data_IF_511103094210
#
_entry.id   IF_511103094210
#
_cell.length_a   1.000
_cell.length_b   1.000
_cell.length_c   1.000
_cell.angle_alpha   90.00
_cell.angle_beta   90.00
_cell.angle_gamma   90.00
#
_symmetry.space_group_name_H-M   'P 1'
#
loop_
_entity.id
_entity.type
_entity.pdbx_description
1 polymer ?
#
# COMPACT_ATOMS: atom_id res chain seq x y z
N UNK A 1 46.10 -6.73 18.00
CA UNK A 1 45.89 -5.47 16.51
C UNK A 1 44.95 -4.92 17.53
N UNK A 2 45.46 -4.23 17.84
CA UNK A 2 44.73 -2.36 18.54
C UNK A 2 44.00 -1.68 17.44
N UNK A 3 42.64 -2.20 17.82
CA UNK A 3 41.47 -1.76 16.86
C UNK A 3 41.25 0.27 16.75
N UNK A 4 41.97 0.36 16.20
CA UNK A 4 41.79 2.33 15.97
C UNK A 4 41.05 3.06 16.55
N UNK A 5 40.30 3.68 17.37
CA UNK A 5 39.45 4.93 17.65
C UNK A 5 38.98 5.13 16.50
N UNK A 6 37.81 5.75 16.48
CA UNK A 6 37.09 6.71 15.55
C UNK A 6 37.70 7.86 15.29
N UNK A 7 37.98 8.63 16.25
CA UNK A 7 39.13 9.76 16.23
C UNK A 7 40.33 9.85 15.62
N UNK A 8 40.62 8.24 15.51
CA UNK A 8 42.26 7.56 15.03
C UNK A 8 41.96 7.77 13.30
N UNK A 9 40.81 7.74 12.22
CA UNK A 9 40.25 7.27 11.33
C UNK A 9 39.14 7.99 10.86
N UNK A 10 38.62 9.29 11.11
CA UNK A 10 37.00 9.61 10.70
C UNK A 10 36.63 9.99 9.27
N UNK A 11 37.84 9.09 8.54
CA UNK A 11 37.42 8.81 7.18
C UNK A 11 36.85 7.81 6.72
N UNK A 12 37.09 6.38 8.00
CA UNK A 12 36.00 5.28 8.13
C UNK A 12 35.19 5.68 7.88
N UNK A 13 34.06 6.69 8.76
CA UNK A 13 32.85 6.93 9.10
C UNK A 13 32.17 6.84 7.51
N UNK A 14 32.79 7.15 6.62
CA UNK A 14 32.48 7.60 4.92
C UNK A 14 32.68 6.09 4.22
N UNK A 15 33.33 5.10 4.28
CA UNK A 15 32.98 3.65 4.44
C UNK A 15 31.99 3.47 4.48
N UNK A 16 30.61 2.97 3.19
CA UNK A 16 29.65 2.68 2.62
C UNK A 16 29.56 1.37 3.87
N UNK A 17 30.15 0.65 4.29
CA UNK A 17 30.28 -0.92 4.49
C UNK A 17 30.65 -0.57 6.14
N UNK A 18 31.16 0.42 6.61
CA UNK A 18 31.78 0.61 8.13
C UNK A 18 30.42 0.56 9.11
N UNK A 19 30.94 -0.78 10.12
CA UNK A 19 30.28 -0.78 11.27
C UNK A 19 31.10 -0.62 12.33
N UNK A 20 30.40 0.44 13.02
CA UNK A 20 31.37 0.82 14.15
C UNK A 20 30.97 -0.06 15.44
N UNK A 21 32.40 -0.24 16.16
CA UNK A 21 32.03 -0.88 17.51
C UNK A 21 31.04 -0.19 18.94
N UNK A 22 30.50 -1.46 19.56
CA UNK A 22 29.58 -0.48 20.13
C UNK A 22 30.07 0.37 21.23
N UNK A 23 31.36 0.42 21.67
CA UNK A 23 32.29 1.21 22.35
C UNK A 23 32.19 2.92 21.78
N UNK A 24 32.23 2.91 20.44
CA UNK A 24 32.18 3.89 20.03
C UNK A 24 31.03 4.77 19.13
N UNK A 25 30.15 4.23 20.22
CA UNK A 25 28.22 4.39 19.78
C UNK A 25 28.11 5.88 20.44
N UNK A 26 28.64 6.20 21.74
CA UNK A 26 28.53 7.59 22.43
C UNK A 26 29.32 8.51 21.91
N UNK A 27 30.83 8.34 21.59
CA UNK A 27 30.89 9.29 20.53
C UNK A 27 30.23 9.63 19.26
N UNK A 28 29.63 8.63 18.71
CA UNK A 28 29.22 8.67 17.47
C UNK A 28 27.77 9.97 17.45
N UNK A 29 27.25 9.25 18.76
CA UNK A 29 26.05 10.20 18.96
C UNK A 29 26.24 11.49 19.61
N UNK A 30 27.54 12.04 19.52
CA UNK A 30 28.20 13.35 20.44
C UNK A 30 28.00 14.23 18.90
N UNK A 31 29.18 13.49 18.17
CA UNK A 31 29.18 14.01 16.83
C UNK A 31 27.76 14.17 15.69
N UNK A 32 27.14 12.82 15.83
CA UNK A 32 25.88 13.37 15.33
C UNK A 32 24.96 14.64 16.56
N UNK A 33 25.46 15.31 17.26
CA UNK A 33 24.73 16.35 18.15
C UNK A 33 25.12 17.54 17.52
N UNK A 34 25.89 17.94 17.15
CA UNK A 34 26.47 18.84 16.21
C UNK A 34 26.22 18.64 14.38
N UNK A 35 26.87 17.55 14.32
CA UNK A 35 26.50 17.16 12.76
C UNK A 35 25.45 17.96 11.75
N UNK A 36 25.95 18.65 10.80
CA UNK A 36 25.18 19.01 9.30
C UNK A 36 24.29 17.75 9.12
N UNK A 37 23.25 18.29 8.35
CA UNK A 37 22.31 16.93 7.75
C UNK A 37 23.36 15.88 6.73
N UNK A 38 24.09 16.61 6.21
CA UNK A 38 24.82 15.21 5.51
C UNK A 38 25.68 14.35 6.05
N UNK A 39 26.28 14.97 7.41
CA UNK A 39 27.15 14.34 8.04
C UNK A 39 26.40 13.36 9.54
N UNK A 40 24.90 13.95 9.92
CA UNK A 40 24.54 13.61 10.13
C UNK A 40 23.81 12.02 9.36
N UNK A 41 23.79 12.07 8.17
CA UNK A 41 23.08 11.18 7.67
C UNK A 41 24.12 9.74 7.42
N UNK A 42 25.26 10.52 7.36
CA UNK A 42 26.68 9.33 7.76
C UNK A 42 26.46 8.48 9.03
N UNK A 43 26.41 9.14 9.91
CA UNK A 43 26.37 8.64 11.39
C UNK A 43 25.22 7.98 11.81
N UNK A 44 24.24 8.53 11.49
CA UNK A 44 22.75 7.59 11.44
C UNK A 44 23.26 6.40 10.54
N UNK A 45 23.69 6.09 9.58
CA UNK A 45 24.16 4.93 8.73
C UNK A 45 24.97 4.11 9.97
N UNK A 46 25.51 4.84 10.15
CA UNK A 46 26.71 3.89 10.86
C UNK A 46 26.32 3.20 12.06
N UNK A 47 25.78 3.84 12.89
CA UNK A 47 24.89 3.68 14.19
C UNK A 47 23.73 2.83 13.53
N UNK A 48 23.65 2.63 12.60
CA UNK A 48 22.27 1.48 12.17
C UNK A 48 22.78 0.47 12.01
N UNK A 49 23.72 0.13 11.45
CA UNK A 49 24.68 -0.96 11.49
C UNK A 49 25.18 -1.50 12.67
N UNK A 50 25.30 -0.88 13.51
CA UNK A 50 25.75 -1.09 14.73
C UNK A 50 24.62 -1.89 15.61
N UNK A 51 23.40 -1.81 14.99
CA UNK A 51 22.20 -3.31 15.35
C UNK A 51 21.83 -2.65 16.29
N UNK A 52 21.25 -3.73 17.01
CA UNK A 52 20.23 -3.47 18.21
C UNK A 52 21.10 -3.80 19.28
N UNK A 53 22.46 -4.39 19.74
CA UNK A 53 23.24 -3.84 20.93
C UNK A 53 23.40 -2.37 21.17
N UNK A 54 23.44 -1.31 19.75
CA UNK A 54 23.43 0.08 19.98
C UNK A 54 22.08 0.14 20.86
N UNK A 55 21.00 -0.12 21.04
CA UNK A 55 19.51 0.83 21.39
C UNK A 55 19.57 1.18 22.67
N UNK A 56 20.60 -0.15 23.57
CA UNK A 56 20.34 0.49 25.08
C UNK A 56 21.23 1.73 25.07
N UNK A 57 22.02 1.92 24.73
CA UNK A 57 23.56 3.28 24.43
C UNK A 57 22.21 4.38 23.85
N UNK A 58 22.11 4.64 22.87
CA UNK A 58 21.13 4.86 22.01
C UNK A 58 19.73 5.96 22.78
N UNK A 59 18.93 5.05 23.64
CA UNK A 59 18.08 5.42 24.31
C UNK A 59 18.77 5.67 25.74
N UNK A 60 19.61 5.52 26.31
CA UNK A 60 20.35 6.25 27.48
C UNK A 60 20.65 7.83 27.09
N UNK A 61 21.43 7.95 26.30
CA UNK A 61 21.17 9.53 25.23
C UNK A 61 20.01 10.36 24.68
N UNK A 62 18.97 9.37 25.13
CA UNK A 62 17.68 9.95 24.32
C UNK A 62 17.45 10.91 25.62
N UNK A 63 17.64 10.79 27.08
CA UNK A 63 17.12 11.76 28.03
C UNK A 63 18.16 12.90 28.31
N UNK A 64 17.64 14.07 27.89
CA UNK A 64 18.38 15.29 28.19
C UNK A 64 19.09 15.86 26.84
N UNK A 65 18.59 14.98 25.75
CA UNK A 65 18.86 15.21 24.73
C UNK A 65 18.34 16.74 24.02
N UNK A 66 19.36 17.58 23.45
CA UNK A 66 18.63 18.88 23.14
C UNK A 66 18.16 18.43 21.47
N UNK A 67 16.87 19.17 20.85
CA UNK A 67 16.95 19.04 19.57
C UNK A 67 18.13 19.84 19.15
N UNK A 68 18.39 19.43 17.71
CA UNK A 68 17.90 18.28 16.44
C UNK A 68 18.27 16.75 17.06
N UNK A 69 18.79 16.37 18.13
CA UNK A 69 19.50 15.55 18.42
C UNK A 69 18.61 14.37 18.80
N UNK A 70 17.50 14.72 19.64
CA UNK A 70 16.07 13.74 19.71
C UNK A 70 15.73 13.61 18.99
N UNK A 71 15.49 13.93 17.79
CA UNK A 71 14.71 14.05 16.43
C UNK A 71 15.12 12.60 16.11
N UNK A 72 16.49 12.55 15.63
CA UNK A 72 17.21 11.85 14.62
C UNK A 72 17.68 10.20 16.01
N UNK A 73 17.82 10.52 17.50
CA UNK A 73 17.73 9.19 18.32
C UNK A 73 16.30 8.70 18.24
N UNK A 74 14.79 9.39 18.26
CA UNK A 74 13.37 8.46 17.81
C UNK A 74 13.50 7.90 16.20
N UNK A 75 14.56 8.42 15.41
CA UNK A 75 14.26 8.01 13.80
C UNK A 75 15.29 6.32 14.07
N UNK A 76 16.55 6.73 14.90
CA UNK A 76 17.47 5.33 14.97
C UNK A 76 16.70 4.45 15.66
N UNK A 77 15.83 4.80 16.89
CA UNK A 77 15.45 4.07 17.60
C UNK A 77 14.45 3.31 17.03
N UNK A 78 13.66 3.83 16.62
CA UNK A 78 12.24 3.56 15.48
C UNK A 78 12.57 2.49 14.14
N UNK A 79 14.28 2.68 13.50
CA UNK A 79 14.87 1.96 12.71
C UNK A 79 15.20 0.57 13.63
N UNK A 80 16.15 0.40 14.48
CA UNK A 80 16.57 -0.63 14.91
C UNK A 80 15.71 -1.50 15.89
N UNK A 81 15.00 -1.08 16.62
CA UNK A 81 14.35 -2.14 17.37
C UNK A 81 12.43 -1.08 18.20
N UNK A 82 11.81 -0.66 17.06
CA UNK A 82 10.63 0.00 17.26
C UNK A 82 9.26 -0.85 18.01
N UNK A 83 9.31 -2.54 18.27
CA UNK A 83 8.88 -3.40 18.76
C UNK A 83 9.18 -3.37 20.18
N UNK A 84 10.39 -3.23 20.73
CA UNK A 84 11.14 -3.37 22.17
C UNK A 84 10.58 -2.26 22.88
N UNK A 85 9.65 -2.81 23.81
CA UNK A 85 8.68 -2.18 25.10
C UNK A 85 9.31 -0.94 25.14
N UNK A 86 10.34 -0.76 25.75
CA UNK A 86 10.86 0.61 26.28
C UNK A 86 11.72 1.66 25.63
N UNK A 87 11.73 1.05 23.54
CA UNK A 87 11.58 2.31 23.16
C UNK A 87 10.89 2.42 22.33
N UNK A 88 9.47 1.82 22.56
CA UNK A 88 8.24 1.72 22.42
C UNK A 88 7.83 2.81 23.09
N UNK A 89 7.91 2.71 24.45
CA UNK A 89 7.44 3.90 25.57
C UNK A 89 8.34 5.27 25.23
N UNK A 90 9.46 5.54 25.30
CA UNK A 90 10.01 6.51 24.83
C UNK A 90 9.51 6.78 23.59
N UNK A 91 9.09 6.22 22.44
CA UNK A 91 8.74 6.97 21.18
C UNK A 91 7.36 7.78 21.25
N UNK A 92 6.37 6.88 22.48
CA UNK A 92 4.90 7.83 22.96
C UNK A 92 5.02 9.00 23.83
N UNK A 93 5.89 9.01 24.52
CA UNK A 93 6.62 10.19 25.22
C UNK A 93 6.97 11.26 24.59
N UNK A 94 7.64 10.72 22.93
CA UNK A 94 8.53 11.57 22.64
C UNK A 94 7.12 12.30 21.60
N UNK A 95 5.78 11.67 21.52
CA UNK A 95 4.85 12.84 20.56
C UNK A 95 4.32 14.09 21.11
N UNK A 96 4.74 13.91 22.40
CA UNK A 96 4.24 15.30 23.03
C UNK A 96 5.77 16.15 23.28
N UNK A 97 6.70 16.31 22.83
CA UNK A 97 7.66 16.85 22.56
C UNK A 97 7.63 18.34 22.04
N UNK A 98 8.05 19.23 23.28
CA UNK A 98 8.12 20.76 22.26
C UNK A 98 8.76 21.03 21.20
N UNK A 99 9.76 19.82 20.60
CA UNK A 99 10.16 20.05 18.97
C UNK A 99 9.81 19.28 18.41
N UNK A 100 8.75 20.02 17.21
CA UNK A 100 8.01 19.51 16.11
C UNK A 100 8.73 18.26 15.50
N UNK A 101 9.95 18.63 14.86
CA UNK A 101 10.98 17.69 14.46
C UNK A 101 11.22 16.19 15.09
N UNK A 102 11.00 16.18 16.48
CA UNK A 102 11.25 14.88 17.36
C UNK A 102 9.99 14.37 17.27
N UNK A 103 8.68 15.08 17.24
CA UNK A 103 7.16 14.66 17.23
C UNK A 103 6.77 13.76 16.02
N UNK A 104 7.66 14.66 15.14
CA UNK A 104 7.33 13.74 13.90
C UNK A 104 8.05 12.44 13.59
N UNK A 105 9.18 12.29 13.72
CA UNK A 105 10.14 11.64 14.13
C UNK A 105 10.11 9.87 15.01
N UNK A 106 9.17 10.80 16.30
CA UNK A 106 8.30 9.95 16.94
C UNK A 106 7.30 9.12 16.52
N UNK A 107 6.24 9.66 15.68
CA UNK A 107 5.37 9.33 14.59
C UNK A 107 5.45 8.47 13.49
N UNK A 108 6.35 8.90 12.91
CA UNK A 108 6.55 8.13 11.91
C UNK A 108 7.87 6.52 12.40
N UNK A 109 8.33 6.70 13.47
CA UNK A 109 8.98 5.14 14.14
C UNK A 109 7.45 4.44 14.43
N UNK A 110 6.67 4.66 14.88
CA UNK A 110 5.61 4.27 15.50
C UNK A 110 4.62 3.43 14.28
N UNK A 111 4.52 4.48 13.35
CA UNK A 111 4.45 3.62 12.20
C UNK A 111 4.67 2.68 11.34
N UNK A 112 6.41 1.91 12.30
CA UNK A 112 6.97 1.19 11.25
C UNK A 112 6.35 -0.05 12.09
N UNK A 113 5.74 -0.14 12.99
CA UNK A 113 5.36 -1.51 13.69
C UNK A 113 4.64 -2.43 12.61
N UNK A 114 3.74 -1.56 11.99
CA UNK A 114 3.00 -1.53 10.77
C UNK A 114 1.88 -3.14 11.17
N UNK A 115 1.76 -3.39 12.37
CA UNK A 115 0.34 -4.32 12.79
C UNK A 115 -0.81 -3.30 13.88
N UNK A 116 -1.87 -3.48 14.12
CA UNK A 116 -2.62 -2.57 14.88
C UNK A 116 -2.08 -3.11 16.60
N UNK A 117 -1.89 -1.93 16.91
CA UNK A 117 -1.64 -1.34 18.56
C UNK A 117 -2.26 -0.48 18.98
N UNK A 118 -3.62 -0.86 19.94
CA UNK A 118 -4.26 0.41 20.89
C UNK A 118 -4.09 1.41 21.27
N UNK A 119 -2.48 1.46 21.85
CA UNK A 119 -2.26 1.96 22.86
C UNK A 119 -1.04 3.50 21.90
N UNK A 120 -0.48 2.43 21.11
CA UNK A 120 -0.07 3.37 19.69
C UNK A 120 -1.24 4.20 18.97
N UNK A 121 -2.25 3.79 18.58
CA UNK A 121 -3.27 4.18 18.29
C UNK A 121 -4.16 5.26 19.02
N UNK A 122 -4.39 5.30 20.15
CA UNK A 122 -4.88 6.20 20.88
C UNK A 122 -3.89 7.69 21.07
N UNK A 123 -2.54 7.08 21.62
CA UNK A 123 -1.61 8.54 21.52
C UNK A 123 -1.16 8.55 20.01
N UNK A 124 -0.89 8.09 18.90
CA UNK A 124 -1.42 8.61 17.38
C UNK A 124 -2.51 9.93 17.43
N UNK A 125 -3.59 9.35 17.89
CA UNK A 125 -5.18 10.10 17.60
C UNK A 125 -5.50 11.16 18.77
N UNK A 126 -4.46 11.18 20.00
CA UNK A 126 -4.11 12.19 20.78
C UNK A 126 -3.21 13.41 20.04
N UNK A 127 -2.65 13.18 19.41
CA UNK A 127 -1.39 13.43 18.77
C UNK A 127 -1.74 14.33 17.38
N UNK A 128 -2.50 13.85 16.83
CA UNK A 128 -3.69 14.26 15.51
C UNK A 128 -4.36 15.67 16.33
N UNK A 129 -5.57 15.21 17.16
CA UNK A 129 -6.21 15.67 17.50
C UNK A 129 -5.67 17.06 18.09
N UNK A 130 -4.52 17.06 18.65
CA UNK A 130 -3.49 18.43 19.57
C UNK A 130 -3.07 19.16 18.57
N UNK A 131 -2.91 19.19 16.99
CA UNK A 131 -2.61 19.56 16.10
C UNK A 131 -0.90 19.68 15.82
N UNK A 132 -0.91 21.04 15.33
CA UNK A 132 0.83 20.78 14.69
C UNK A 132 0.77 21.41 13.38
N UNK A 133 1.97 21.05 13.05
CA UNK A 133 2.56 21.83 11.45
C UNK A 133 1.96 20.35 10.78
N UNK A 134 1.64 21.12 9.27
CA UNK A 134 1.29 20.08 8.19
C UNK A 134 1.91 19.00 8.24
N UNK A 135 3.51 19.06 8.08
CA UNK A 135 4.49 17.81 8.12
C UNK A 135 3.98 16.84 9.54
N UNK A 136 4.05 17.28 10.57
CA UNK A 136 3.30 16.47 11.62
C UNK A 136 2.17 15.66 10.91
N UNK A 137 1.20 16.90 10.89
CA UNK A 137 0.07 15.58 10.25
C UNK A 137 -0.12 15.02 9.57
N UNK A 138 0.85 15.15 8.48
CA UNK A 138 1.47 14.58 7.48
C UNK A 138 2.00 12.97 7.83
N UNK A 139 2.67 12.84 8.48
CA UNK A 139 3.13 11.72 9.35
C UNK A 139 2.52 10.87 10.22
N UNK A 140 1.29 11.80 10.86
CA UNK A 140 0.54 11.11 11.64
C UNK A 140 -0.61 10.19 11.44
N UNK A 141 -1.39 10.82 9.95
CA UNK A 141 -1.73 10.21 9.20
C UNK A 141 -1.13 9.09 8.48
N UNK A 142 -0.50 8.98 8.17
CA UNK A 142 0.37 8.15 7.53
C UNK A 142 0.68 6.68 8.20
N UNK A 143 0.92 7.14 9.72
CA UNK A 143 1.49 6.53 10.74
C UNK A 143 -0.23 5.51 11.27
N UNK A 144 -1.17 6.44 11.58
CA UNK A 144 -2.46 5.85 12.01
C UNK A 144 -2.87 4.80 10.34
N UNK A 145 -2.86 5.21 9.54
CA UNK A 145 -3.12 4.19 8.66
C UNK A 145 -2.50 2.75 8.62
N UNK A 146 -0.99 2.50 9.04
CA UNK A 146 -0.25 1.53 8.93
C UNK A 146 -0.56 0.86 10.72
N UNK A 147 -0.83 1.47 11.27
CA UNK A 147 -0.97 1.18 13.02
C UNK A 147 -2.44 1.42 13.47
N UNK A 148 -2.91 2.28 13.27
CA UNK A 148 -4.45 2.17 13.66
C UNK A 148 -5.60 1.05 13.31
N UNK A 149 -6.90 1.57 13.71
CA UNK A 149 -7.78 0.82 13.80
C UNK A 149 -8.89 1.11 13.36
N UNK A 150 -10.70 0.76 14.07
CA UNK A 150 -11.48 1.89 13.86
C UNK A 150 -11.42 3.39 14.45
N UNK A 151 -10.51 3.73 15.54
CA UNK A 151 -10.98 5.05 15.97
C UNK A 151 -10.39 5.91 15.44
N UNK A 152 -9.16 5.58 14.42
CA UNK A 152 -8.04 5.98 13.51
C UNK A 152 -9.24 6.29 12.14
N UNK A 153 -9.78 5.06 11.90
CA UNK A 153 -10.52 5.23 10.44
C UNK A 153 -12.01 6.51 11.02
N UNK A 154 -12.34 6.41 11.70
CA UNK A 154 -13.41 7.38 12.29
C UNK A 154 -12.80 8.91 12.17
N UNK A 155 -11.78 9.03 13.03
CA UNK A 155 -11.31 10.34 13.19
C UNK A 155 -10.58 11.04 11.94
N UNK A 156 -10.10 9.80 10.83
CA UNK A 156 -9.55 10.51 9.20
C UNK A 156 -10.28 10.94 8.72
N UNK A 157 -12.00 10.15 8.68
CA UNK A 157 -12.72 10.14 7.87
C UNK A 157 -13.86 11.61 8.07
N UNK A 158 -13.66 12.05 9.81
CA UNK A 158 -14.22 12.93 10.05
C UNK A 158 -13.41 14.53 9.94
N UNK A 159 -12.07 13.94 9.46
CA UNK A 159 -10.82 15.13 9.36
C UNK A 159 -11.26 15.90 7.53
N UNK A 160 -10.90 17.14 7.89
CA UNK A 160 -10.66 18.21 6.33
C UNK A 160 -9.93 18.83 6.49
N UNK A 161 -8.69 18.22 6.26
CA UNK A 161 -7.36 19.16 6.12
C UNK A 161 -7.03 20.18 5.73
N UNK A 162 -6.73 21.08 5.49
CA UNK A 162 -6.60 22.19 4.32
C UNK A 162 -5.58 22.03 3.95
N UNK A 163 -4.27 21.37 3.78
CA UNK A 163 -3.18 20.92 3.39
C UNK A 163 -3.93 20.28 2.39
N UNK A 164 -3.46 20.09 1.03
CA UNK A 164 -4.05 19.03 0.22
C UNK A 164 -2.91 17.67 -0.29
N UNK A 165 -2.01 17.64 0.40
CA UNK A 165 -0.89 16.94 1.26
C UNK A 165 -1.20 15.71 1.90
N UNK A 166 -1.89 16.55 2.96
CA UNK A 166 -2.57 16.03 4.51
C UNK A 166 -3.81 15.28 4.25
N UNK A 167 -4.41 16.06 3.21
CA UNK A 167 -5.84 15.56 2.75
C UNK A 167 -5.49 14.26 2.14
N UNK A 168 -4.46 14.27 1.10
CA UNK A 168 -4.04 12.86 0.38
C UNK A 168 -3.75 12.00 0.60
N UNK A 169 -2.33 12.02 2.09
CA UNK A 169 -2.06 11.14 2.93
C UNK A 169 -3.70 10.63 3.91
N UNK A 170 -4.10 11.13 4.34
CA UNK A 170 -5.27 10.88 5.12
C UNK A 170 -6.70 10.05 4.60
N UNK A 171 -6.57 10.27 3.43
CA UNK A 171 -7.09 9.65 2.13
C UNK A 171 -6.52 7.96 2.25
N UNK A 172 -5.21 8.44 2.19
CA UNK A 172 -4.71 7.10 1.32
C UNK A 172 -4.80 6.08 3.03
N UNK A 173 -4.49 6.99 4.25
CA UNK A 173 -4.60 5.90 5.21
C UNK A 173 -6.02 5.41 5.59
N UNK A 174 -7.26 6.11 5.28
CA UNK A 174 -8.71 5.84 5.69
C UNK A 174 -8.85 4.18 4.31
N UNK A 175 -8.55 3.98 3.35
CA UNK A 175 -8.17 2.91 2.15
C UNK A 175 -7.26 2.07 2.48
N UNK A 176 -6.04 2.35 3.66
CA UNK A 176 -5.17 1.18 4.26
C UNK A 176 -6.36 0.66 5.74
N UNK A 177 -7.02 1.51 6.24
CA UNK A 177 -7.87 0.99 7.65
C UNK A 177 -8.85 0.32 6.95
N UNK A 178 -9.77 0.43 6.04
CA UNK A 178 -11.16 -0.10 5.62
C UNK A 178 -10.43 -1.34 4.96
N UNK A 179 -9.58 -1.08 4.00
CA UNK A 179 -9.19 -2.85 3.75
C UNK A 179 -8.35 -4.05 4.80
N UNK A 180 -7.76 -3.37 5.42
CA UNK A 180 -7.12 -3.91 7.09
C UNK A 180 -9.23 -4.59 7.67
N UNK A 181 -9.66 -3.65 7.71
CA UNK A 181 -10.95 -4.38 8.36
C UNK A 181 -11.74 -4.95 7.93
N UNK A 182 -11.89 -5.39 6.54
CA UNK A 182 -12.35 -5.91 5.73
C UNK A 182 -11.59 -7.68 5.07
N UNK A 183 -10.49 -7.23 5.43
CA UNK A 183 -9.74 -8.89 5.71
C UNK A 183 -10.22 -10.17 6.72
N UNK A 184 -11.05 -9.65 7.65
CA UNK A 184 -12.00 -11.04 8.33
C UNK A 184 -12.50 -11.61 7.86
N UNK A 185 -13.46 -10.50 6.94
CA UNK A 185 -14.41 -11.43 6.29
C UNK A 185 -14.05 -12.05 4.93
N UNK A 186 -14.23 -12.84 4.67
CA UNK A 186 -14.48 -13.92 3.51
C UNK A 186 -14.78 -13.06 2.28
N UNK A 187 -13.87 -13.38 1.17
CA UNK A 187 -14.42 -13.00 -0.25
C UNK A 187 -14.04 -14.38 -1.59
N UNK A 188 -15.01 -14.67 -2.14
CA UNK A 188 -14.69 -15.72 -2.89
C UNK A 188 -16.07 -15.66 -3.59
N UNK A 189 -15.33 -16.35 -5.65
CA UNK A 189 -15.87 -16.34 -6.42
C UNK A 189 -17.17 -17.62 -6.28
N UNK A 190 -18.49 -17.26 -6.20
CA UNK A 190 -19.56 -18.05 -6.65
C UNK A 190 -19.97 -18.42 -7.77
N UNK A 191 -19.19 -19.46 -8.26
CA UNK A 191 -18.91 -20.20 -9.18
C UNK A 191 -20.13 -20.50 -9.55
N UNK A 192 -21.03 -21.20 -9.01
CA UNK A 192 -22.75 -21.44 -9.40
C UNK A 192 -23.59 -20.88 -9.95
N UNK A 193 -23.28 -19.40 -9.88
CA UNK A 193 -24.64 -18.01 -10.59
C UNK A 193 -24.02 -17.95 -11.71
N UNK A 194 -25.53 -18.12 -12.37
CA UNK A 194 -25.72 -18.03 -13.70
C UNK A 194 -25.72 -16.60 -14.11
N UNK A 195 -25.56 -15.73 -15.74
CA UNK A 195 -26.03 -14.33 -15.41
C UNK A 195 -27.42 -14.22 -15.61
N UNK A 196 -27.84 -12.93 -15.33
CA UNK A 196 -29.07 -12.69 -16.03
C UNK A 196 -29.61 -12.22 -17.26
N UNK A 197 -28.06 -12.14 -17.97
CA UNK A 197 -28.21 -11.76 -19.61
C UNK A 197 -27.25 -12.39 -20.09
N UNK A 198 -26.77 -12.98 -21.27
CA UNK A 198 -25.73 -13.27 -22.04
C UNK A 198 -24.57 -12.56 -21.42
N UNK A 199 -23.43 -12.90 -20.85
CA UNK A 199 -22.12 -12.28 -21.01
C UNK A 199 -20.79 -12.39 -21.60
N UNK A 200 -20.22 -11.20 -22.27
CA UNK A 200 -19.18 -11.53 -23.22
C UNK A 200 -18.04 -11.95 -22.10
N UNK A 201 -17.36 -12.72 -22.39
CA UNK A 201 -16.18 -13.59 -21.86
C UNK A 201 -14.97 -13.32 -22.48
N UNK A 202 -13.74 -13.20 -22.10
CA UNK A 202 -12.49 -13.11 -22.19
C UNK A 202 -11.42 -14.54 -22.61
N UNK A 203 -11.41 -15.40 -23.25
CA UNK A 203 -10.38 -16.58 -22.62
C UNK A 203 -9.10 -16.03 -23.47
N UNK A 204 -7.93 -16.26 -22.49
CA UNK A 204 -6.86 -16.02 -23.09
C UNK A 204 -6.39 -17.64 -23.05
N UNK A 205 -5.07 -17.38 -24.90
CA UNK A 205 -4.33 -19.11 -24.58
C UNK A 205 -2.93 -18.80 -25.21
N UNK A 206 -2.65 -19.79 -25.30
CA UNK A 206 -1.05 -19.64 -25.97
C UNK A 206 -1.23 -19.52 -27.68
N UNK A 207 -0.92 -18.15 -28.41
CA UNK A 207 -0.94 -18.11 -29.96
C UNK A 207 -1.04 -19.26 -30.43
N UNK A 208 -2.05 -19.35 -31.51
CA UNK A 208 -2.49 -20.34 -32.45
C UNK A 208 -3.22 -21.59 -31.47
N UNK A 209 -3.21 -21.96 -30.41
CA UNK A 209 -4.24 -22.77 -30.08
C UNK A 209 -5.56 -22.10 -29.94
N UNK A 210 -6.20 -20.90 -30.14
CA UNK A 210 -7.29 -20.35 -30.68
C UNK A 210 -8.48 -21.50 -30.60
N UNK A 211 -8.71 -22.48 -31.98
CA UNK A 211 -9.40 -23.26 -32.13
C UNK A 211 -9.95 -24.47 -31.17
N UNK A 212 -8.49 -24.71 -30.92
CA UNK A 212 -9.13 -25.69 -29.81
C UNK A 212 -10.16 -25.08 -28.76
N UNK A 213 -9.47 -23.97 -27.89
CA UNK A 213 -10.47 -23.43 -26.96
C UNK A 213 -12.13 -22.97 -27.63
N UNK A 214 -12.27 -22.53 -29.12
CA UNK A 214 -13.60 -22.41 -30.03
C UNK A 214 -14.03 -23.98 -29.90
N UNK A 215 -13.57 -25.41 -30.12
CA UNK A 215 -14.23 -26.35 -29.81
C UNK A 215 -14.18 -26.71 -28.53
N UNK A 216 -13.82 -26.62 -27.70
CA UNK A 216 -13.98 -26.93 -26.17
C UNK A 216 -15.11 -26.14 -25.45
N UNK A 217 -15.37 -25.09 -25.78
CA UNK A 217 -16.65 -24.04 -25.13
C UNK A 217 -17.68 -24.59 -25.91
N UNK A 218 -16.99 -25.16 -27.23
CA UNK A 218 -18.91 -25.46 -28.09
C UNK A 218 -19.43 -24.35 -28.93
N UNK A 219 -20.86 -24.87 -29.26
CA UNK A 219 -21.84 -23.30 -29.96
C UNK A 219 -22.65 -22.97 -29.07
N UNK A 220 -22.71 -23.92 -27.81
CA UNK A 220 -23.66 -22.75 -26.33
C UNK A 220 -22.61 -21.78 -26.00
N UNK A 221 -21.95 -21.36 -26.57
CA UNK A 221 -20.49 -20.28 -25.64
C UNK A 221 -20.83 -19.29 -26.84
N UNK A 222 -21.13 -19.25 -28.42
CA UNK A 222 -20.92 -18.62 -29.54
C UNK A 222 -19.50 -18.36 -29.69
N UNK A 223 -18.21 -18.99 -29.39
CA UNK A 223 -16.98 -18.62 -29.45
C UNK A 223 -16.52 -17.91 -30.31
N UNK A 224 -15.90 -16.84 -30.34
CA UNK A 224 -15.22 -15.99 -31.79
C UNK A 224 -13.87 -15.58 -31.43
N UNK A 225 -12.59 -16.25 -32.05
CA UNK A 225 -11.38 -15.53 -32.14
C UNK A 225 -11.67 -13.73 -32.73
N UNK A 226 -10.53 -13.76 -31.93
CA UNK A 226 -10.48 -11.98 -31.57
C UNK A 226 -9.32 -12.03 -31.69
N UNK A 227 -8.23 -12.24 -31.74
CA UNK A 227 -6.74 -11.86 -31.83
C UNK A 227 -5.90 -13.40 -31.41
N UNK A 228 -4.56 -13.36 -31.68
CA UNK A 228 -3.38 -14.15 -31.29
C UNK A 228 -4.27 -14.55 -30.06
N UNK A 229 -4.20 -15.46 -29.42
CA UNK A 229 -3.97 -16.24 -28.14
C UNK A 229 -5.44 -15.62 -27.25
N UNK A 230 -6.87 -15.32 -28.33
CA UNK A 230 -7.79 -14.52 -27.69
C UNK A 230 -8.65 -15.25 -28.09
N UNK A 231 -9.78 -15.53 -27.29
CA UNK A 231 -11.27 -16.06 -27.94
C UNK A 231 -12.29 -15.31 -27.02
N UNK A 232 -13.02 -14.37 -27.69
CA UNK A 232 -14.52 -14.12 -26.94
C UNK A 232 -15.64 -15.12 -27.06
N UNK A 233 -16.67 -15.16 -25.86
CA UNK A 233 -17.03 -16.06 -26.12
C UNK A 233 -18.52 -15.83 -24.79
N UNK A 234 -20.05 -16.11 -25.02
CA UNK A 234 -21.12 -15.73 -24.12
C UNK A 234 -21.09 -16.59 -23.12
N UNK A 235 -21.17 -16.09 -21.72
CA UNK A 235 -21.69 -16.68 -20.80
C UNK A 235 -22.79 -16.70 -20.36
N UNK A 236 -23.91 -18.00 -20.71
CA UNK A 236 -25.39 -18.36 -20.46
C UNK A 236 -25.47 -18.93 -19.34
N UNK A 237 -24.51 -19.78 -18.68
CA UNK A 237 -24.82 -20.63 -17.30
C UNK A 237 -24.27 -20.20 -16.43
N UNK A 238 -23.87 -21.48 -15.16
CA UNK A 238 -22.68 -20.67 -14.25
C UNK A 238 -21.54 -20.76 -14.79
N UNK A 239 -21.00 -19.39 -14.21
CA UNK A 239 -19.22 -19.26 -14.18
C UNK A 239 -18.73 -20.37 -14.31
N UNK A 240 -19.02 -21.33 -13.47
CA UNK A 240 -18.14 -22.81 -13.27
C UNK A 240 -17.88 -23.30 -14.93
N UNK A 241 -18.83 -23.25 -16.02
CA UNK A 241 -18.64 -23.43 -17.33
C UNK A 241 -17.69 -23.54 -17.69
N UNK A 242 -17.20 -22.03 -17.76
CA UNK A 242 -15.63 -21.23 -18.18
C UNK A 242 -14.33 -21.83 -17.91
N UNK A 243 -14.39 -22.52 -16.52
CA UNK A 243 -13.08 -23.89 -16.49
C UNK A 243 -13.41 -24.88 -16.87
N UNK A 244 -14.39 -25.63 -17.67
CA UNK A 244 -14.19 -26.37 -18.79
C UNK A 244 -13.36 -26.51 -19.48
N UNK A 245 -12.79 -25.28 -20.19
CA UNK A 245 -11.94 -25.55 -21.29
C UNK A 245 -10.29 -25.65 -20.59
N UNK A 246 -9.98 -26.70 -21.28
CA UNK A 246 -8.62 -27.03 -20.26
C UNK A 246 -7.29 -25.91 -21.00
N UNK A 247 -7.66 -25.70 -22.73
CA UNK A 247 -6.66 -25.07 -23.30
C UNK A 247 -6.47 -23.21 -22.70
N UNK A 248 -7.78 -23.11 -22.26
CA UNK A 248 -7.40 -21.76 -21.76
C UNK A 248 -6.93 -21.31 -20.68
N UNK A 249 -5.78 -20.27 -20.79
CA UNK A 249 -4.74 -20.32 -19.19
C UNK A 249 -5.40 -19.24 -18.14
N UNK A 250 -6.50 -18.38 -19.31
CA UNK A 250 -7.25 -17.47 -17.97
C UNK A 250 -8.50 -17.36 -18.74
N UNK A 251 -9.58 -16.40 -17.87
CA UNK A 251 -10.59 -15.95 -18.69
C UNK A 251 -11.48 -14.71 -17.97
N UNK A 252 -12.13 -14.06 -18.23
CA UNK A 252 -12.53 -12.70 -17.49
C UNK A 252 -13.85 -12.35 -17.93
N UNK A 253 -14.22 -11.16 -17.60
CA UNK A 253 -15.31 -10.81 -18.15
C UNK A 253 -14.83 -9.57 -19.03
N UNK A 254 -15.24 -9.49 -20.14
CA UNK A 254 -14.59 -8.32 -21.16
C UNK A 254 -15.53 -7.06 -20.91
N UNK A 255 -15.12 -5.74 -20.19
CA UNK A 255 -15.45 -4.60 -20.02
C UNK A 255 -15.79 -3.88 -21.24
N UNK A 256 -16.38 -3.34 -21.24
CA UNK A 256 -16.64 -2.00 -22.80
C UNK A 256 -15.64 -0.69 -22.52
N UNK A 257 -14.74 -1.02 -23.55
CA UNK A 257 -13.66 0.15 -23.35
C UNK A 257 -14.15 1.58 -23.16
N UNK A 258 -13.38 2.32 -22.12
CA UNK A 258 -13.98 3.34 -21.46
C UNK A 258 -13.12 4.51 -22.36
N UNK A 259 -14.12 5.47 -22.90
CA UNK A 259 -13.19 6.41 -23.95
C UNK A 259 -12.15 7.38 -22.49
N UNK A 260 -11.07 7.27 -23.27
CA UNK A 260 -9.95 8.31 -22.15
C UNK A 260 -9.82 10.04 -22.96
N UNK A 261 -10.25 10.76 -22.29
CA UNK A 261 -10.61 12.05 -22.96
C UNK A 261 -9.36 13.30 -23.17
N UNK A 262 -8.85 14.06 -23.57
CA UNK A 262 -7.71 14.31 -23.70
C UNK A 262 -7.17 14.90 -22.49
N UNK A 263 -5.80 14.95 -22.10
CA UNK A 263 -5.80 15.73 -20.39
C UNK A 263 -6.41 15.15 -19.34
N UNK A 264 -7.27 13.79 -19.51
CA UNK A 264 -7.35 13.31 -18.09
C UNK A 264 -6.77 12.68 -17.94
N UNK A 265 -6.72 12.44 -16.35
CA UNK A 265 -6.01 11.14 -15.44
C UNK A 265 -6.24 9.92 -15.85
N UNK A 266 -5.92 8.49 -16.63
CA UNK A 266 -5.62 7.67 -16.37
C UNK A 266 -6.89 7.02 -15.54
N UNK A 267 -6.41 7.17 -14.30
CA UNK A 267 -7.69 6.80 -13.30
C UNK A 267 -8.83 7.03 -13.31
N UNK A 268 -9.35 8.46 -13.51
CA UNK A 268 -10.85 8.08 -13.89
C UNK A 268 -11.19 7.52 -14.99
N UNK A 269 -10.51 7.19 -16.16
CA UNK A 269 -10.80 6.46 -17.03
C UNK A 269 -10.95 4.74 -16.82
N UNK A 270 -10.47 4.58 -15.98
CA UNK A 270 -10.36 2.97 -15.15
C UNK A 270 -11.49 3.42 -13.85
N UNK A 271 -11.34 4.22 -13.57
CA UNK A 271 -12.19 3.81 -12.31
C UNK A 271 -13.88 4.07 -12.92
N UNK A 272 -13.99 4.96 -14.61
CA UNK A 272 -15.60 4.54 -15.23
C UNK A 272 -15.53 2.82 -15.88
N UNK A 273 -14.51 2.35 -16.22
CA UNK A 273 -14.07 0.88 -16.16
C UNK A 273 -14.71 0.71 -15.20
N UNK A 274 -14.31 0.58 -13.76
CA UNK A 274 -14.19 -0.68 -12.66
C UNK A 274 -15.92 -0.30 -12.07
N UNK A 275 -16.26 1.08 -12.18
CA UNK A 275 -17.51 1.23 -11.55
C UNK A 275 -18.67 1.26 -12.83
N UNK A 276 -18.31 0.95 -13.63
CA UNK A 276 -19.38 0.92 -15.04
C UNK A 276 -20.46 -0.38 -14.61
N UNK A 277 -21.81 -0.12 -15.58
CA UNK A 277 -22.43 -1.98 -15.35
C UNK A 277 -22.01 -3.25 -15.07
N UNK A 278 -21.26 -3.37 -16.43
CA UNK A 278 -20.96 -4.45 -16.44
C UNK A 278 -19.65 -5.16 -15.08
N UNK A 279 -19.21 -4.69 -14.84
CA UNK A 279 -18.32 -4.43 -14.14
C UNK A 279 -18.30 -5.01 -12.81
N UNK A 280 -19.49 -4.40 -12.21
CA UNK A 280 -20.29 -3.88 -10.76
C UNK A 280 -21.49 -5.04 -10.60
N UNK A 281 -21.95 -5.25 -11.98
CA UNK A 281 -22.72 -6.41 -11.92
C UNK A 281 -21.60 -7.98 -12.00
N UNK A 282 -20.73 -8.34 -12.50
CA UNK A 282 -19.63 -8.83 -12.57
C UNK A 282 -18.96 -9.34 -11.27
N UNK A 283 -18.79 -8.01 -10.16
CA UNK A 283 -18.59 -8.45 -8.88
C UNK A 283 -19.29 -8.37 -7.55
N UNK A 284 -20.84 -8.02 -8.02
CA UNK A 284 -21.91 -8.52 -7.36
C UNK A 284 -22.57 -9.55 -6.97
N UNK A 285 -22.61 -10.36 -8.84
CA UNK A 285 -23.03 -11.34 -8.70
C UNK A 285 -22.37 -12.49 -8.78
N UNK A 286 -21.54 -12.62 -8.96
CA UNK A 286 -20.79 -13.69 -8.74
C UNK A 286 -19.35 -13.93 -7.52
N UNK A 287 -19.82 -12.94 -6.53
CA UNK A 287 -19.00 -12.64 -5.21
C UNK A 287 -19.91 -12.77 -4.00
N UNK A 288 -19.07 -13.83 -3.30
CA UNK A 288 -19.43 -14.27 -1.80
C UNK A 288 -19.08 -13.29 -0.57
N UNK A 289 -19.78 -12.26 -0.03
CA UNK A 289 -18.86 -11.75 1.06
C UNK A 289 -18.08 -10.28 0.42
N UNK A 290 -17.18 -9.12 1.05
CA UNK A 290 -17.37 -8.29 0.55
C UNK A 290 -16.28 -7.83 -0.97
N UNK A 291 -16.67 -7.10 -1.65
CA UNK A 291 -16.07 -6.50 -3.00
C UNK A 291 -14.18 -6.37 -3.18
N UNK A 292 -14.13 -6.77 -3.39
CA UNK A 292 -12.70 -6.59 -2.68
C UNK A 292 -11.95 -6.83 -4.44
N UNK A 293 -11.03 -6.40 -4.77
CA UNK A 293 -10.76 -5.83 -6.18
C UNK A 293 -8.70 -5.73 -6.00
N UNK A 294 -8.25 -6.21 -6.78
CA UNK A 294 -6.90 -5.71 -7.37
C UNK A 294 -6.67 -5.17 -8.93
N UNK A 295 -5.56 -4.52 -8.97
CA UNK A 295 -5.18 -3.69 -10.45
C UNK A 295 -4.17 -4.39 -10.90
N UNK A 296 -3.85 -4.90 -12.25
CA UNK A 296 -3.15 -4.80 -12.79
C UNK A 296 -3.05 -3.91 -14.37
N UNK A 297 -1.71 -3.66 -14.73
CA UNK A 297 -1.60 -3.08 -15.92
C UNK A 297 -0.86 -4.17 -17.00
N UNK A 298 -1.24 -4.09 -18.40
CA UNK A 298 -0.57 -4.82 -19.32
C UNK A 298 0.45 -4.23 -19.64
N UNK A 299 1.49 -4.69 -20.11
CA UNK A 299 2.78 -4.07 -20.58
C UNK A 299 3.39 -3.02 -19.90
N UNK A 300 3.27 -2.88 -18.77
CA UNK A 300 3.97 -1.56 -17.47
C UNK A 300 4.40 -2.03 -16.10
N UNK A 301 4.84 -1.58 -15.92
CA UNK A 301 6.01 -1.28 -14.46
C UNK A 301 4.69 -1.13 -13.25
N UNK A 302 5.42 -0.97 -11.97
CA UNK A 302 4.63 -1.03 -11.09
C UNK A 302 4.19 0.53 -10.75
N UNK A 303 2.49 0.87 -11.11
CA UNK A 303 1.99 1.99 -11.74
C UNK A 303 1.31 2.58 -9.66
N UNK A 304 2.40 2.52 -8.68
CA UNK A 304 1.64 2.45 -7.28
C UNK A 304 0.53 3.81 -7.10
N UNK A 305 1.40 5.20 -7.65
CA UNK A 305 0.49 6.26 -7.15
C UNK A 305 -0.99 6.33 -8.37
N UNK A 306 -1.03 5.64 -9.44
CA UNK A 306 -1.95 5.18 -10.03
C UNK A 306 -2.93 4.51 -9.42
N UNK A 307 -2.89 3.46 -8.95
CA UNK A 307 -3.53 2.20 -8.21
C UNK A 307 -4.07 2.86 -7.08
N UNK A 308 -3.43 4.07 -6.26
CA UNK A 308 -3.81 4.65 -4.94
C UNK A 308 -5.27 5.66 -5.22
N UNK A 309 -4.63 6.40 -6.83
CA UNK A 309 -5.64 6.95 -7.23
C UNK A 309 -6.88 6.89 -7.86
N UNK A 310 -6.54 5.71 -8.75
CA UNK A 310 -8.29 4.92 -9.07
C UNK A 310 -8.54 4.19 -7.88
N UNK A 311 -7.82 3.78 -6.54
CA UNK A 311 -8.58 3.40 -5.10
C UNK A 311 -9.05 4.06 -4.64
N UNK A 312 -8.65 5.59 -4.61
CA UNK A 312 -9.57 6.45 -3.74
C UNK A 312 -10.94 7.18 -4.53
N UNK A 313 -11.01 7.02 -5.83
CA UNK A 313 -11.59 7.43 -6.47
C UNK A 313 -12.88 6.83 -6.56
N UNK A 314 -12.25 5.27 -6.85
CA UNK A 314 -13.75 4.07 -7.16
C UNK A 314 -14.35 4.07 -5.41
N UNK A 315 -13.78 3.75 -4.72
CA UNK A 315 -14.51 4.43 -2.74
C UNK A 315 -15.29 5.36 -2.81
N UNK A 316 -14.92 6.45 -3.38
CA UNK A 316 -15.83 7.63 -3.43
C UNK A 316 -17.15 7.24 -4.41
N UNK A 317 -16.76 6.99 -5.59
CA UNK A 317 -18.12 6.68 -6.30
C UNK A 317 -18.93 5.86 -5.37
N UNK A 318 -18.42 4.47 -5.34
CA UNK A 318 -18.64 2.85 -4.87
C UNK A 318 -18.27 2.56 -3.33
N UNK A 319 -18.26 2.97 -2.06
CA UNK A 319 -17.91 2.76 -0.98
C UNK A 319 -17.73 1.41 -0.52
N UNK A 320 -18.83 0.30 -1.50
CA UNK A 320 -18.47 -1.23 -1.44
C UNK A 320 -17.56 -1.90 -1.83
N UNK A 321 -16.86 -1.38 -3.05
CA UNK A 321 -15.21 -1.66 -3.95
C UNK A 321 -13.94 -1.59 -2.77
N UNK A 322 -13.56 -2.32 -2.48
CA UNK A 322 -12.35 -2.45 -1.71
C UNK A 322 -10.96 -2.76 -2.60
N UNK A 323 -10.39 -1.87 -2.87
CA UNK A 323 -8.81 -2.25 -3.27
C UNK A 323 -7.96 -3.16 -2.35
N UNK A 324 -7.68 -4.20 -2.62
CA UNK A 324 -6.92 -5.25 -2.18
C UNK A 324 -5.97 -5.69 -2.83
N UNK A 325 -4.43 -5.55 -3.09
CA UNK A 325 -3.73 -6.21 -3.69
C UNK A 325 -3.11 -7.55 -3.54
N UNK A 326 -3.86 -8.13 -2.47
CA UNK A 326 -3.21 -9.43 -1.94
C UNK A 326 -4.14 -10.54 -1.88
N UNK A 327 -5.22 -10.20 -1.45
CA UNK A 327 -6.65 -11.02 -1.04
C UNK A 327 -7.76 -10.49 -1.79
N UNK A 328 -7.68 -10.34 -3.00
CA UNK A 328 -8.70 -10.17 -3.99
C UNK A 328 -9.30 -11.04 -4.94
N UNK A 329 -10.41 -11.58 -5.00
CA UNK A 329 -11.03 -12.89 -5.80
C UNK A 329 -11.06 -12.15 -6.81
N UNK A 330 -10.87 -10.63 -7.49
CA UNK A 330 -10.87 -10.28 -8.80
C UNK A 330 -9.54 -9.70 -9.03
N UNK A 331 -9.42 -9.61 -10.27
CA UNK A 331 -8.00 -8.61 -10.86
C UNK A 331 -8.79 -7.80 -11.93
N UNK A 332 -8.78 -6.68 -12.12
CA UNK A 332 -9.06 -5.93 -13.32
C UNK A 332 -8.27 -5.68 -13.46
N UNK A 333 -7.82 -5.92 -14.70
CA UNK A 333 -6.59 -6.14 -15.93
C UNK A 333 -6.84 -4.91 -16.96
N UNK A 334 -6.13 -4.09 -16.84
CA UNK A 334 -5.75 -2.62 -17.73
C UNK A 334 -5.15 -2.42 -18.42
N UNK A 335 -5.42 -2.71 -19.80
CA UNK A 335 -4.50 -2.44 -21.25
C UNK A 335 -4.57 -0.68 -21.77
N UNK A 336 -4.16 0.25 -21.82
CA UNK A 336 -3.84 1.75 -22.11
C UNK A 336 -3.97 1.51 -23.77
N UNK A 337 -4.75 2.18 -24.05
CA UNK A 337 -4.77 2.64 -25.97
C UNK A 337 -4.71 4.31 -25.95
N UNK A 338 -4.67 4.66 -27.78
CA UNK A 338 -4.27 6.22 -27.33
C UNK A 338 -5.76 7.03 -26.93
N UNK A 339 -6.60 6.86 -26.95
CA UNK A 339 -8.05 7.34 -27.24
C UNK A 339 -8.86 6.42 -25.92
N UNK A 340 -8.65 5.06 -25.68
CA UNK A 340 -9.58 4.54 -24.63
C UNK A 340 -8.55 3.68 -23.88
N UNK A 341 -9.54 3.63 -23.08
CA UNK A 341 -8.91 2.31 -21.69
C UNK A 341 -9.86 0.74 -21.90
N UNK A 342 -9.30 -0.24 -22.14
CA UNK A 342 -9.60 -1.61 -22.01
C UNK A 342 -9.53 -2.01 -20.48
N UNK A 343 -10.70 -2.62 -20.47
CA UNK A 343 -10.58 -3.59 -19.24
C UNK A 343 -11.17 -4.90 -18.73
N UNK A 344 -10.33 -6.14 -18.40
CA UNK A 344 -10.60 -7.08 -18.99
C UNK A 344 -10.65 -7.27 -16.98
N UNK A 345 -12.04 -7.80 -16.17
CA UNK A 345 -12.09 -8.52 -14.62
C UNK A 345 -12.03 -9.74 -14.70
N UNK A 346 -11.08 -10.19 -14.34
CA UNK A 346 -10.75 -11.78 -14.07
C UNK A 346 -10.62 -12.63 -12.60
N UNK A 347 -11.37 -13.64 -12.67
CA UNK A 347 -11.22 -14.14 -11.22
C UNK A 347 -10.54 -14.88 -11.11
N UNK A 348 -10.14 -14.60 -9.30
CA UNK A 348 -8.80 -15.19 -8.70
C UNK A 348 -9.46 -16.38 -7.80
N UNK A 349 -8.72 -17.68 -7.89
CA UNK A 349 -9.73 -18.69 -7.30
C UNK A 349 -9.08 -19.76 -8.18
#
# INVERSE_FOLDING_TARGET
>A
MKRRTIDERPEALDAPGFTPALRDVDELVERLAVADRDRAATIERALRRAGLPAVSRLRARFAGAPPPLRGRLCRLLGRLAPAEPAVRALLLAALEDPDDATRRAAAGALGRLREPDPDVEAALLRAWRAGGSDQLRRVLAEALGKVGAAAALEALRAAQPADPETARRAARAVLMLERTAARGEPSTIRADAAPGRPRTMRFHCRAGLEPLVVEELGPGWRPRIVGAGQVEAELRGPLASAWASRVATEFGFALPPAPRRPAEPLAAAVVRLLTGAPALEALRRWTSGPLRYRISFVGGGHRRAVVWDIARRAAAERPELRNDPTAAPWELRVAERTDRVCGTLYPRG
#
